data_IF_228237412046
#
_entry.id   IF_228237412046
#
_cell.length_a   1.000
_cell.length_b   1.000
_cell.length_c   1.000
_cell.angle_alpha   90.00
_cell.angle_beta   90.00
_cell.angle_gamma   90.00
#
_symmetry.space_group_name_H-M   'P 1'
#
loop_
_entity.id
_entity.type
_entity.pdbx_description
1 polymer ?
#
# COMPACT_ATOMS: atom_id res chain seq x y z
N UNK A 1 -0.38 -7.49 -6.73
CA UNK A 1 0.23 -6.95 -7.97
C UNK A 1 -0.21 -5.47 -8.56
N UNK A 2 -1.56 -5.07 -8.10
CA UNK A 2 -1.34 -3.62 -8.67
C UNK A 2 -1.48 -2.75 -7.77
N UNK A 3 -1.20 -2.71 -6.69
CA UNK A 3 -0.47 -1.70 -5.92
C UNK A 3 0.88 -1.39 -6.66
N UNK A 4 1.67 -2.41 -7.91
CA UNK A 4 2.82 -2.08 -8.65
C UNK A 4 2.49 -1.13 -9.92
N UNK A 5 1.45 -1.11 -10.21
CA UNK A 5 1.37 -0.74 -11.85
C UNK A 5 0.68 0.57 -11.65
N UNK A 6 -0.24 0.53 -10.31
CA UNK A 6 -1.11 1.83 -9.62
C UNK A 6 0.14 3.21 -9.31
N UNK A 7 1.26 3.10 -8.95
CA UNK A 7 2.27 3.76 -8.51
C UNK A 7 2.88 3.74 -6.96
N UNK A 8 2.36 2.57 -6.42
CA UNK A 8 2.65 2.36 -5.66
C UNK A 8 4.37 2.77 -4.73
N UNK A 9 4.56 2.36 -3.24
CA UNK A 9 5.83 2.92 -2.94
C UNK A 9 7.26 2.64 -3.42
N UNK A 10 7.44 1.25 -3.84
CA UNK A 10 8.18 0.72 -4.56
C UNK A 10 8.92 0.82 -5.90
N UNK A 11 7.89 2.09 -6.83
CA UNK A 11 8.07 2.46 -8.00
C UNK A 11 8.56 3.87 -7.75
N UNK A 12 8.72 4.15 -6.74
CA UNK A 12 9.56 5.91 -5.87
C UNK A 12 8.14 7.04 -6.76
N UNK A 13 7.19 6.78 -6.29
CA UNK A 13 6.59 8.43 -6.89
C UNK A 13 7.63 9.38 -5.64
N UNK A 14 7.41 10.54 -6.21
CA UNK A 14 7.68 11.88 -5.33
C UNK A 14 7.38 11.74 -4.09
N UNK A 15 6.02 11.90 -3.82
CA UNK A 15 5.06 11.65 -2.87
C UNK A 15 4.30 10.45 -3.05
N UNK A 16 3.57 10.19 -1.47
CA UNK A 16 2.47 8.97 -1.48
C UNK A 16 1.67 9.14 -0.33
N UNK A 17 0.53 9.21 -0.16
CA UNK A 17 -0.59 9.64 0.70
C UNK A 17 -1.30 8.78 0.53
N UNK A 18 -2.13 8.47 1.85
CA UNK A 18 -3.27 7.15 2.14
C UNK A 18 -4.27 8.56 2.67
N UNK A 19 -5.34 7.98 1.89
CA UNK A 19 -6.64 8.39 2.81
C UNK A 19 -7.06 7.84 4.33
N UNK A 20 -7.67 8.65 5.07
CA UNK A 20 -7.92 7.63 7.02
C UNK A 20 -8.50 5.76 6.58
N UNK A 21 -9.56 6.22 5.82
CA UNK A 21 -10.19 4.79 5.25
C UNK A 21 -9.80 3.78 4.37
N UNK A 22 -8.17 4.08 3.59
CA UNK A 22 -7.74 3.27 2.86
C UNK A 22 -7.15 2.02 3.83
N UNK A 23 -6.56 0.54 2.59
CA UNK A 23 -6.44 -0.24 3.07
C UNK A 23 -5.25 -0.73 2.43
N UNK A 24 -3.98 -1.22 2.48
CA UNK A 24 -3.26 -1.75 2.09
C UNK A 24 -2.60 -2.95 2.14
N UNK A 25 -2.80 -3.82 1.57
CA UNK A 25 -2.77 -5.35 1.60
C UNK A 25 -1.97 -5.85 0.48
N UNK A 26 -1.08 -7.16 0.85
CA UNK A 26 -0.96 -8.11 -0.76
C UNK A 26 -2.32 -8.49 -1.42
N UNK A 27 -3.35 -9.14 -0.34
CA UNK A 27 -4.67 -9.43 -0.66
C UNK A 27 -5.58 -9.78 0.21
N UNK A 28 -6.84 -9.60 0.26
CA UNK A 28 -7.39 -9.65 1.34
C UNK A 28 -6.83 -10.37 2.61
N UNK A 29 -7.23 -9.72 3.97
CA UNK A 29 -7.02 -10.59 5.06
C UNK A 29 -7.59 -11.73 5.10
N UNK A 30 -8.73 -11.87 5.16
CA UNK A 30 -9.43 -12.80 5.55
C UNK A 30 -9.08 -14.20 4.78
N UNK A 31 -8.74 -13.79 3.55
CA UNK A 31 -8.33 -14.94 2.56
C UNK A 31 -6.79 -14.96 3.03
N UNK A 32 -6.65 -14.35 2.81
CA UNK A 32 -4.55 -14.73 3.60
C UNK A 32 -4.65 -15.54 4.59
N UNK A 33 -5.38 -14.82 5.55
CA UNK A 33 -5.72 -16.04 6.90
C UNK A 33 -5.60 -17.82 6.80
N UNK A 34 -6.78 -17.53 5.69
CA UNK A 34 -6.80 -19.01 5.36
C UNK A 34 -5.95 -20.06 4.36
N UNK A 35 -5.03 -19.18 3.25
CA UNK A 35 -3.86 -19.48 2.81
C UNK A 35 -2.77 -20.12 3.59
N UNK A 36 -2.66 -19.27 4.78
CA UNK A 36 -1.44 -19.22 5.27
C UNK A 36 -1.48 -20.69 6.73
N UNK A 37 -3.18 -20.52 6.87
CA UNK A 37 -3.19 -21.61 7.60
C UNK A 37 -3.54 -23.17 6.73
N UNK A 38 -3.58 -23.29 5.98
CA UNK A 38 -3.93 -24.36 5.22
C UNK A 38 -2.69 -25.11 4.36
N UNK A 39 -1.81 -24.47 4.38
CA UNK A 39 -0.02 -24.45 4.39
C UNK A 39 0.46 -24.95 5.58
N UNK A 40 -0.20 -24.23 6.17
CA UNK A 40 0.74 -24.20 7.98
C UNK A 40 0.27 -25.69 8.39
N UNK A 41 -0.93 -26.02 8.31
CA UNK A 41 -1.74 -26.78 9.13
C UNK A 41 -2.14 -28.10 7.72
N UNK A 42 -1.32 -29.05 7.47
CA UNK A 42 -1.58 -30.04 6.73
C UNK A 42 -3.56 -30.79 6.97
N UNK A 43 -4.33 -30.41 7.95
CA UNK A 43 -5.39 -30.36 7.86
C UNK A 43 -6.00 -29.58 9.32
N UNK A 44 -5.42 -29.48 10.00
CA UNK A 44 -5.90 -29.00 12.06
C UNK A 44 -5.77 -27.81 12.13
N UNK A 45 -6.37 -26.72 11.40
CA UNK A 45 -6.22 -25.39 11.25
C UNK A 45 -7.79 -24.92 12.67
N UNK A 46 -7.44 -24.54 13.55
CA UNK A 46 -8.61 -24.29 14.36
C UNK A 46 -9.05 -23.08 14.23
N UNK A 47 -10.57 -22.94 14.08
CA UNK A 47 -11.10 -21.68 13.70
C UNK A 47 -10.99 -20.14 14.42
N UNK A 48 -10.46 -20.72 15.77
CA UNK A 48 -10.10 -19.99 16.11
C UNK A 48 -8.68 -18.82 16.28
N UNK A 49 -7.24 -19.92 15.69
CA UNK A 49 -6.47 -19.15 15.19
C UNK A 49 -6.68 -18.84 13.58
N UNK A 50 -7.41 -18.63 12.74
CA UNK A 50 -8.14 -18.06 11.47
C UNK A 50 -8.84 -16.70 11.99
N UNK A 51 -9.79 -16.88 12.95
CA UNK A 51 -9.69 -15.70 13.19
C UNK A 51 -9.06 -14.68 13.79
N UNK A 52 -8.09 -15.16 14.93
CA UNK A 52 -6.71 -14.54 15.41
C UNK A 52 -5.88 -13.62 14.55
N UNK A 53 -5.63 -14.87 13.17
CA UNK A 53 -4.64 -14.36 12.53
C UNK A 53 -5.52 -13.36 11.23
N UNK A 54 -7.04 -12.78 10.41
CA UNK A 54 -7.07 -11.76 10.26
C UNK A 54 -7.42 -11.02 10.86
N UNK A 55 -7.82 -10.74 12.10
CA UNK A 55 -7.89 -9.58 12.57
C UNK A 55 -6.33 -9.01 12.54
N UNK A 56 -5.76 -9.88 12.50
CA UNK A 56 -4.12 -9.29 12.94
C UNK A 56 -4.04 -8.69 11.62
N UNK A 57 -4.28 -9.58 10.31
CA UNK A 57 -4.04 -8.92 9.35
C UNK A 57 -4.51 -7.67 9.02
N UNK A 58 -5.83 -7.34 9.15
CA UNK A 58 -6.26 -6.41 8.96
C UNK A 58 -6.13 -5.25 9.83
N UNK A 59 -6.00 -5.63 11.34
CA UNK A 59 -4.75 -4.30 12.05
C UNK A 59 -3.58 -3.65 10.85
N UNK A 60 -2.76 -5.34 10.20
CA UNK A 60 -1.58 -4.55 9.99
C UNK A 60 -2.25 -4.14 8.48
N UNK A 61 -3.24 -3.90 8.25
CA UNK A 61 -3.55 -3.39 6.73
C UNK A 61 -3.94 -2.09 6.53
N UNK A 62 -3.81 -1.57 7.99
CA UNK A 62 -4.48 -0.31 8.31
C UNK A 62 -3.19 0.79 7.79
N UNK A 63 -4.22 2.10 7.46
CA UNK A 63 -3.17 3.12 6.85
C UNK A 63 -2.32 3.52 8.15
N UNK A 64 -2.91 3.92 9.39
CA UNK A 64 -2.26 4.47 10.39
C UNK A 64 -1.00 3.08 10.93
N UNK A 65 -0.90 1.59 10.75
CA UNK A 65 -0.15 0.79 10.41
C UNK A 65 1.36 0.92 9.22
N UNK A 66 -0.08 1.24 8.06
CA UNK A 66 1.56 2.18 7.71
C UNK A 66 2.08 2.97 7.08
N UNK A 67 1.45 4.13 7.92
CA UNK A 67 2.20 5.59 8.29
C UNK A 67 3.68 5.15 8.94
N UNK A 68 3.47 4.72 10.49
CA UNK A 68 4.02 4.49 11.46
C UNK A 68 5.96 3.47 10.45
N UNK A 69 5.62 3.31 9.49
CA UNK A 69 6.37 2.54 8.82
C UNK A 69 6.92 3.47 7.70
N UNK A 70 6.45 4.61 7.61
CA UNK A 70 6.77 4.91 6.47
C UNK A 70 6.54 4.61 4.62
N UNK A 71 5.58 3.71 4.82
CA UNK A 71 4.97 3.27 3.66
C UNK A 71 4.05 4.22 2.96
N UNK A 72 3.62 5.05 3.64
CA UNK A 72 3.14 6.58 2.78
C UNK A 72 3.46 7.47 3.75
N UNK A 73 3.58 8.81 3.13
CA UNK A 73 4.11 9.91 3.75
C UNK A 73 3.39 11.00 4.20
N UNK A 74 1.74 10.37 4.00
CA UNK A 74 0.87 10.55 5.36
C UNK A 74 -0.25 10.03 4.87
N UNK A 75 -1.31 10.91 6.03
CA UNK A 75 -2.39 10.18 5.97
C UNK A 75 -3.00 11.47 5.73
N UNK A 76 -3.72 11.31 4.59
CA UNK A 76 -4.59 12.88 4.44
C UNK A 76 -6.10 12.77 4.11
N UNK A 77 -7.14 14.07 5.05
CA UNK A 77 -8.42 13.48 4.76
C UNK A 77 -8.60 14.03 3.24
N UNK A 78 -9.82 13.10 3.16
CA UNK A 78 -9.96 12.83 1.25
C UNK A 78 -10.51 14.49 0.85
N UNK A 79 -11.08 15.27 1.65
CA UNK A 79 -11.54 16.71 1.19
C UNK A 79 -10.44 17.81 1.25
N UNK A 80 -8.67 17.22 1.75
CA UNK A 80 -7.70 18.03 1.19
C UNK A 80 -6.92 17.55 0.33
N UNK A 81 -7.15 16.29 -0.48
CA UNK A 81 -6.58 16.10 -1.67
C UNK A 81 -5.92 17.03 -2.59
N UNK A 82 -6.85 17.96 -3.18
CA UNK A 82 -6.74 19.32 -3.67
C UNK A 82 -5.43 19.87 -3.09
N UNK A 83 -5.56 20.55 -1.97
CA UNK A 83 -4.87 21.09 -1.55
C UNK A 83 -3.25 20.67 -1.58
N UNK A 84 -2.95 19.65 -0.58
CA UNK A 84 -1.55 18.60 -0.90
C UNK A 84 -1.11 18.39 -2.22
N UNK A 85 -2.03 17.79 -2.97
CA UNK A 85 -1.18 17.80 -4.21
C UNK A 85 -0.81 19.35 -4.85
N UNK A 86 -1.74 20.76 -4.68
CA UNK A 86 -1.41 21.14 -5.52
C UNK A 86 0.47 21.83 -4.98
N UNK A 87 0.31 21.68 -3.46
CA UNK A 87 1.49 21.88 -2.96
C UNK A 87 2.90 21.09 -3.53
N UNK A 88 2.79 19.40 -3.30
CA UNK A 88 2.99 18.96 -3.98
C UNK A 88 3.91 18.86 -5.12
N UNK A 89 2.99 19.02 -6.24
CA UNK A 89 3.41 19.70 -7.94
C UNK A 89 4.25 21.00 -7.80
N UNK A 90 3.96 21.89 -6.97
CA UNK A 90 4.93 22.89 -6.86
C UNK A 90 6.15 23.08 -6.03
N UNK A 91 6.21 22.10 -5.34
CA UNK A 91 7.59 21.61 -4.63
C UNK A 91 8.08 20.72 -6.11
N UNK A 92 7.53 19.69 -6.45
CA UNK A 92 8.35 18.83 -7.47
C UNK A 92 8.66 19.84 -9.23
N UNK A 93 8.14 21.11 -9.33
CA UNK A 93 8.22 21.80 -9.98
C UNK A 93 9.67 22.65 -9.99
N UNK A 94 9.65 23.45 -8.61
CA UNK A 94 10.67 23.81 -8.11
C UNK A 94 11.60 23.20 -8.34
N UNK A 95 12.06 21.83 -7.41
CA UNK A 95 13.09 20.85 -8.01
C UNK A 95 12.93 19.35 -8.72
N UNK A 96 12.97 20.08 -10.38
CA UNK A 96 12.46 19.06 -11.39
C UNK A 96 14.06 18.73 -11.42
N UNK A 97 15.12 17.04 -11.71
CA UNK A 97 16.01 16.92 -11.63
C UNK A 97 15.99 16.89 -13.67
N UNK A 98 16.95 17.29 -14.09
CA UNK A 98 16.90 16.94 -15.54
C UNK A 98 17.20 15.14 -15.56
N UNK A 99 16.17 14.07 -15.83
CA UNK A 99 16.41 12.73 -16.34
C UNK A 99 16.49 12.81 -17.55
N UNK A 100 17.22 12.21 -18.18
CA UNK A 100 17.86 11.19 -19.12
C UNK A 100 16.43 10.40 -19.17
N UNK A 101 15.64 10.45 -20.89
CA UNK A 101 14.36 9.16 -21.03
C UNK A 101 15.19 8.03 -21.20
N UNK A 102 15.02 7.27 -20.89
CA UNK A 102 15.19 5.80 -21.41
C UNK A 102 13.73 4.98 -21.30
N UNK A 103 13.48 4.54 -22.46
CA UNK A 103 12.44 3.65 -22.32
C UNK A 103 12.85 1.83 -22.38
N UNK A 104 12.10 1.32 -21.65
CA UNK A 104 12.11 -0.25 -21.20
C UNK A 104 11.76 -1.01 -22.68
N UNK A 105 12.17 -2.41 -22.83
CA UNK A 105 11.33 -3.25 -23.95
C UNK A 105 9.92 -3.70 -23.29
N UNK A 106 9.41 -2.81 -23.96
CA UNK A 106 7.67 -3.72 -23.76
C UNK A 106 7.19 -5.03 -24.67
N UNK A 107 7.06 -5.64 -23.75
CA UNK A 107 6.68 -7.33 -24.23
C UNK A 107 5.36 -7.24 -25.22
N UNK A 108 5.56 -7.60 -26.48
CA UNK A 108 3.80 -7.50 -27.27
C UNK A 108 4.20 -9.19 -27.33
#
# INVERSE_FOLDING_TARGET
SDHYLMGGRSVSPNFLFAWPNAHVAIMEPDKLAQTIIQERSSKDGTDVDLKKLSIKLQRESSTIFGATRILNDGIILPQETRKVLSQCLAICQAYRPKKEQHYPVFRM
#
